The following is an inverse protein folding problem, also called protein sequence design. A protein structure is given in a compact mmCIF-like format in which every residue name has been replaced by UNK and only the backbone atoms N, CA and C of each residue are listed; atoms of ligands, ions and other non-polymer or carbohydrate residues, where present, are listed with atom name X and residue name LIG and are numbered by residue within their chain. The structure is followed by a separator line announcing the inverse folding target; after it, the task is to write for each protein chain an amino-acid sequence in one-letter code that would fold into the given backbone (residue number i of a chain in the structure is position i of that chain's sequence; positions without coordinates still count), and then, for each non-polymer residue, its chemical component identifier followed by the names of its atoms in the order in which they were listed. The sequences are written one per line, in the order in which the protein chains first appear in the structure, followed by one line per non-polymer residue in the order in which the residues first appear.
data_IF_130295636201
#
_entry.id   IF_130295636201
#
_cell.length_a   1.000
_cell.length_b   1.000
_cell.length_c   1.000
_cell.angle_alpha   90.00
_cell.angle_beta   90.00
_cell.angle_gamma   90.00
#
_symmetry.space_group_name_H-M   'P 1'
#
loop_
_entity.id
_entity.type
_entity.pdbx_description
1 polymer ?
#
# COMPACT_ATOMS: atom_id res chain seq x y z
N UNK A 1 29.91 11.49 -29.24
CA UNK A 1 29.29 11.37 -27.54
C UNK A 1 27.85 10.87 -28.17
N UNK A 2 27.64 9.56 -27.90
CA UNK A 2 26.49 8.84 -28.23
C UNK A 2 25.83 9.40 -26.54
N UNK A 3 24.56 10.26 -26.51
CA UNK A 3 23.62 10.23 -25.78
C UNK A 3 22.91 8.73 -25.02
N UNK A 4 23.16 7.95 -23.96
CA UNK A 4 22.38 7.60 -23.66
C UNK A 4 20.84 7.79 -23.71
N UNK A 5 20.53 7.24 -25.26
CA UNK A 5 18.94 7.13 -24.99
C UNK A 5 18.28 6.87 -23.62
N UNK A 6 17.93 7.07 -22.39
CA UNK A 6 17.44 6.52 -21.02
C UNK A 6 16.28 5.61 -21.46
N UNK A 7 16.25 4.20 -20.83
CA UNK A 7 14.74 4.06 -20.66
C UNK A 7 13.72 4.31 -20.10
N UNK A 8 12.64 4.43 -21.09
CA UNK A 8 11.77 4.83 -20.77
C UNK A 8 11.23 4.45 -19.37
N UNK A 9 10.25 5.25 -18.45
CA UNK A 9 10.33 4.28 -17.37
C UNK A 9 9.11 3.38 -17.24
N UNK A 10 9.59 2.08 -16.86
CA UNK A 10 7.88 1.14 -16.74
C UNK A 10 6.91 1.70 -15.53
N UNK A 11 6.06 2.16 -16.21
CA UNK A 11 4.58 2.12 -15.31
C UNK A 11 4.60 1.06 -14.34
N UNK A 12 4.28 1.40 -13.26
CA UNK A 12 3.98 -0.19 -12.12
C UNK A 12 2.92 0.42 -11.75
N UNK A 13 1.67 -0.39 -11.46
CA UNK A 13 0.66 -0.33 -11.04
C UNK A 13 0.87 -1.34 -9.51
N UNK A 14 0.54 -0.84 -8.07
CA UNK A 14 0.70 -1.31 -7.03
C UNK A 14 -1.05 -1.37 -6.11
N UNK A 15 -1.70 -2.14 -6.41
CA UNK A 15 -3.19 -2.51 -5.66
C UNK A 15 -2.24 -2.81 -3.95
N UNK A 16 -2.64 -2.34 -3.29
CA UNK A 16 -2.44 -2.65 -2.18
C UNK A 16 -3.69 -2.19 -0.87
N UNK A 17 -3.52 -2.54 0.54
CA UNK A 17 -4.59 -2.39 1.38
C UNK A 17 -3.37 -1.89 2.73
N UNK A 18 -4.22 -1.03 3.61
CA UNK A 18 -3.23 -0.87 4.75
C UNK A 18 -3.16 -1.77 5.80
N UNK A 19 -4.20 -2.73 6.16
CA UNK A 19 -4.20 -3.80 6.82
C UNK A 19 -3.67 -5.03 6.31
N UNK A 20 -2.56 -5.55 5.01
CA UNK A 20 -2.15 -6.24 4.45
C UNK A 20 -0.71 -5.83 4.54
N UNK A 21 -0.22 -7.09 5.31
CA UNK A 21 1.29 -7.24 5.45
C UNK A 21 2.04 -7.63 4.73
N UNK A 22 1.66 -8.28 3.51
CA UNK A 22 2.25 -7.91 2.08
C UNK A 22 2.68 -7.06 1.80
N UNK A 23 1.42 -6.09 1.84
CA UNK A 23 1.68 -4.56 1.01
C UNK A 23 2.39 -4.28 1.46
N UNK A 24 2.85 -3.98 3.11
CA UNK A 24 3.80 -3.07 3.72
C UNK A 24 5.15 -4.01 3.41
N UNK A 25 5.71 -5.57 2.92
CA UNK A 25 6.54 -6.05 2.80
C UNK A 25 6.75 -5.44 1.42
N UNK A 26 5.82 -5.54 0.66
CA UNK A 26 6.46 -5.20 -0.66
C UNK A 26 6.65 -3.48 -1.38
N UNK A 27 6.95 -2.97 -0.55
CA UNK A 27 6.81 -1.73 -0.60
C UNK A 27 8.45 -1.20 -0.54
N UNK A 28 9.44 -2.02 0.17
CA UNK A 28 10.81 -1.86 0.14
C UNK A 28 11.11 -2.10 -1.03
N UNK A 29 10.82 -3.70 -1.66
CA UNK A 29 11.29 -4.36 -2.84
C UNK A 29 10.54 -3.64 -3.78
N UNK A 30 9.88 -2.95 -4.24
CA UNK A 30 9.43 -1.85 -5.21
C UNK A 30 10.07 -0.77 -5.17
N UNK A 31 10.71 -0.21 -4.17
CA UNK A 31 12.06 1.01 -3.80
C UNK A 31 13.27 0.67 -4.16
N UNK A 32 13.66 -1.13 -3.69
CA UNK A 32 14.93 -1.18 -4.35
C UNK A 32 15.13 -1.21 -5.90
N UNK A 33 14.04 -2.00 -6.14
CA UNK A 33 14.08 -1.95 -8.36
C UNK A 33 14.02 -0.80 -8.68
N UNK A 34 12.73 0.03 -7.88
CA UNK A 34 13.49 1.68 -8.86
C UNK A 34 14.17 2.45 -8.68
N UNK A 35 14.94 2.28 -7.42
CA UNK A 35 16.92 3.16 -7.77
C UNK A 35 17.65 2.16 -8.18
N UNK A 36 17.05 1.00 -8.92
CA UNK A 36 18.24 0.59 -10.04
C UNK A 36 17.95 0.71 -11.42
N UNK A 37 16.36 1.00 -11.81
CA UNK A 37 15.48 1.13 -13.09
C UNK A 37 14.30 2.13 -12.51
N UNK A 38 14.57 3.05 -13.92
CA UNK A 38 13.35 4.15 -13.94
C UNK A 38 11.97 3.47 -13.95
N UNK A 39 11.24 3.58 -12.92
CA UNK A 39 10.08 3.19 -12.64
C UNK A 39 9.17 4.40 -12.04
N UNK A 40 8.01 4.33 -12.89
CA UNK A 40 6.69 5.44 -12.29
C UNK A 40 5.89 4.96 -11.82
N UNK A 41 6.14 4.44 -10.57
CA UNK A 41 4.99 3.99 -9.34
C UNK A 41 3.92 4.51 -9.28
N UNK A 42 2.78 3.58 -9.16
CA UNK A 42 1.02 4.53 -8.95
C UNK A 42 1.08 3.42 -8.04
N UNK A 43 0.59 4.01 -6.79
CA UNK A 43 -0.03 2.93 -5.37
C UNK A 43 -1.97 2.90 -5.81
N UNK A 44 -2.39 2.02 -6.11
CA UNK A 44 -3.58 1.95 -6.56
C UNK A 44 -4.22 1.46 -4.56
N UNK A 45 -5.12 2.32 -4.18
CA UNK A 45 -5.85 1.90 -2.88
C UNK A 45 -6.91 0.90 -3.30
N UNK A 46 -7.16 -0.21 -2.45
CA UNK A 46 -7.83 -1.57 -2.90
C UNK A 46 -8.49 -1.87 -1.09
N UNK A 47 -9.78 -1.55 -1.06
CA UNK A 47 -10.37 -1.77 0.33
C UNK A 47 -10.53 -2.99 0.70
N UNK A 48 -9.41 -3.94 1.02
CA UNK A 48 -10.21 -5.25 1.02
C UNK A 48 -10.94 -6.68 2.15
N UNK A 49 -11.15 -5.25 3.15
CA UNK A 49 -12.37 -5.64 3.80
C UNK A 49 -13.45 -4.44 3.86
N UNK A 50 -14.17 -4.16 3.31
CA UNK A 50 -15.20 -2.91 3.07
C UNK A 50 -16.49 -3.41 4.26
N UNK A 51 -16.42 -4.88 4.75
CA UNK A 51 -17.68 -4.85 5.19
C UNK A 51 -17.45 -5.17 6.98
N UNK A 52 -15.87 -4.89 6.89
CA UNK A 52 -15.68 -4.57 8.44
C UNK A 52 -16.48 -3.26 9.28
N UNK A 53 -16.79 -3.35 10.52
CA UNK A 53 -17.63 -2.45 11.36
C UNK A 53 -16.38 -1.19 11.50
N UNK A 54 -17.11 -0.05 11.95
CA UNK A 54 -15.90 1.06 11.74
C UNK A 54 -15.11 1.24 12.96
N UNK A 55 -15.45 0.05 13.82
CA UNK A 55 -14.65 -0.05 15.08
C UNK A 55 -13.30 -1.13 14.65
N UNK A 56 -13.80 -1.74 13.93
CA UNK A 56 -13.01 -2.76 13.37
C UNK A 56 -13.12 -4.38 14.23
N UNK A 57 -12.48 -5.26 14.04
CA UNK A 57 -12.89 -6.42 14.63
C UNK A 57 -11.24 -7.01 15.54
N UNK A 58 -11.66 -7.72 16.30
CA UNK A 58 -10.27 -8.18 17.09
C UNK A 58 -9.47 -9.00 16.22
N UNK A 59 -8.32 -8.90 16.07
CA UNK A 59 -7.67 -9.94 15.45
C UNK A 59 -6.92 -11.27 16.18
N UNK A 60 -8.04 -12.25 16.20
CA UNK A 60 -7.46 -13.28 17.06
C UNK A 60 -6.70 -14.60 16.27
N UNK A 61 -6.73 -14.68 15.20
CA UNK A 61 -5.64 -15.34 14.01
C UNK A 61 -6.37 -16.26 13.74
N UNK A 62 -7.36 -16.53 14.20
CA UNK A 62 -8.25 -17.93 13.91
C UNK A 62 -9.87 -17.97 13.08
N UNK A 63 -9.88 -16.76 12.50
CA UNK A 63 -10.94 -16.15 11.62
C UNK A 63 -10.79 -16.92 10.00
N UNK A 64 -11.79 -17.25 9.49
CA UNK A 64 -11.51 -17.85 8.07
C UNK A 64 -10.76 -17.05 7.05
N UNK A 65 -10.46 -15.66 7.19
CA UNK A 65 -9.95 -14.61 6.34
C UNK A 65 -8.89 -14.23 7.10
N UNK A 66 -8.72 -14.89 8.45
CA UNK A 66 -7.83 -14.27 9.41
C UNK A 66 -5.82 -14.75 9.23
N UNK A 67 -4.86 -14.11 8.86
CA UNK A 67 -3.54 -14.98 9.03
C UNK A 67 -2.89 -15.61 9.93
N UNK A 68 -2.83 -16.87 9.98
CA UNK A 68 -2.69 -17.67 10.82
C UNK A 68 -1.21 -17.16 11.63
N UNK A 69 -1.32 -17.29 13.14
CA UNK A 69 0.04 -16.97 13.84
C UNK A 69 1.50 -17.60 13.39
N UNK A 70 1.86 -18.84 13.17
CA UNK A 70 2.70 -19.00 12.54
C UNK A 70 3.13 -18.37 11.19
N UNK A 71 2.18 -18.02 10.64
CA UNK A 71 2.38 -16.91 9.33
C UNK A 71 2.74 -15.50 9.40
N UNK A 72 2.08 -14.66 11.02
CA UNK A 72 2.73 -13.84 11.11
C UNK A 72 3.97 -13.69 12.41
N UNK A 73 4.40 -15.27 12.56
CA UNK A 73 5.86 -15.15 12.43
C UNK A 73 6.90 -15.17 11.84
N UNK A 74 6.51 -16.09 10.67
CA UNK A 74 7.01 -15.94 9.45
C UNK A 74 7.36 -14.31 8.84
N UNK A 75 6.23 -13.48 8.42
CA UNK A 75 6.22 -12.30 8.44
C UNK A 75 6.71 -11.32 9.21
N UNK A 76 7.23 -11.64 10.75
CA UNK A 76 8.10 -10.82 11.49
C UNK A 76 9.51 -10.90 10.97
N UNK A 77 9.53 -12.22 10.71
CA UNK A 77 11.18 -12.75 10.11
C UNK A 77 11.32 -12.03 9.00
N UNK A 78 10.74 -12.46 7.93
CA UNK A 78 10.63 -11.23 6.49
C UNK A 78 10.62 -10.12 6.76
N UNK A 79 10.01 -9.43 8.13
CA UNK A 79 9.90 -7.95 7.95
C UNK A 79 11.64 -7.37 8.77
N UNK A 80 11.67 -8.40 9.40
CA UNK A 80 13.36 -7.62 10.39
C UNK A 80 14.05 -7.96 9.18
N UNK A 81 13.97 -8.85 8.17
CA UNK A 81 15.22 -9.31 7.13
C UNK A 81 15.36 -7.74 6.46
N UNK A 82 14.20 -7.84 6.04
CA UNK A 82 13.88 -6.03 4.66
C UNK A 82 13.94 -5.34 5.76
N UNK A 83 14.65 -4.92 6.95
CA UNK A 83 14.37 -3.57 7.52
C UNK A 83 13.04 -2.72 7.25
N UNK A 84 12.08 -3.62 7.52
CA UNK A 84 10.76 -2.93 8.01
C UNK A 84 9.85 -4.06 8.99
N UNK A 85 10.60 -3.82 10.32
CA UNK A 85 9.39 -4.65 11.05
C UNK A 85 8.37 -4.48 11.61
N UNK A 86 7.61 -6.29 11.39
CA UNK A 86 6.35 -5.77 11.76
C UNK A 86 5.83 -6.93 12.48
N UNK A 87 4.80 -6.49 13.42
CA UNK A 87 3.84 -7.52 14.14
C UNK A 87 2.69 -7.22 13.96
N UNK A 88 1.81 -8.65 14.54
CA UNK A 88 0.66 -8.32 14.41
C UNK A 88 -0.02 -7.66 15.27
N UNK A 89 -1.07 -7.04 14.72
CA UNK A 89 -1.97 -6.00 15.29
C UNK A 89 -2.85 -6.82 16.14
N UNK A 90 -3.39 -6.10 17.22
CA UNK A 90 -5.11 -6.20 18.01
C UNK A 90 -5.94 -6.20 17.45
N UNK A 91 -6.07 -5.26 16.17
CA UNK A 91 -7.68 -4.67 15.44
C UNK A 91 -7.01 -5.25 14.15
N UNK A 92 -8.48 -5.46 13.37
CA UNK A 92 -8.09 -5.04 12.42
C UNK A 92 -9.02 -4.33 12.13
N UNK A 93 -8.95 -3.24 11.55
CA UNK A 93 -9.53 -1.88 11.19
C UNK A 93 -9.78 -2.00 9.88
N UNK A 94 -10.96 -1.43 9.63
CA UNK A 94 -11.95 -1.25 8.59
C UNK A 94 -10.75 0.29 7.83
N UNK A 95 -9.88 -0.04 6.74
CA UNK A 95 -9.17 1.08 6.23
C UNK A 95 -9.78 2.37 5.54
N UNK A 96 -11.29 2.29 5.18
CA UNK A 96 -12.12 3.01 4.12
C UNK A 96 -10.97 4.58 4.17
N UNK A 97 -11.26 5.15 5.96
CA UNK A 97 -10.59 6.65 6.18
C UNK A 97 -9.13 6.44 5.57
N UNK A 98 -8.23 5.41 6.17
CA UNK A 98 -7.13 5.77 5.75
C UNK A 98 -6.49 5.79 4.48
N UNK A 99 -7.15 4.94 3.50
CA UNK A 99 -7.40 5.22 1.91
C UNK A 99 -7.31 6.44 1.60
N UNK A 100 -8.66 7.06 1.84
CA UNK A 100 -8.92 8.50 1.75
C UNK A 100 -7.75 9.50 2.06
N UNK A 101 -7.21 9.02 2.95
CA UNK A 101 -6.37 10.47 3.36
C UNK A 101 -4.81 10.03 2.95
N UNK A 102 -4.77 8.55 2.01
CA UNK A 102 -3.38 8.59 1.15
C UNK A 102 -4.03 9.23 -0.11
N UNK A 103 -4.94 9.16 -0.88
CA UNK A 103 -5.52 10.04 -1.49
C UNK A 103 -5.71 11.72 -1.57
N UNK A 104 -5.94 12.21 -0.14
CA UNK A 104 -5.78 13.45 0.14
C UNK A 104 -4.32 14.11 -0.27
N UNK A 105 -3.43 12.78 0.33
CA UNK A 105 -1.99 13.36 0.30
C UNK A 105 -1.26 13.34 -1.20
N UNK A 106 -1.81 12.59 -2.00
CA UNK A 106 -1.41 12.39 -3.27
C UNK A 106 -1.57 13.62 -3.97
N UNK A 107 -3.01 14.71 -3.79
CA UNK A 107 -3.26 15.59 -4.45
C UNK A 107 -2.34 16.99 -3.61
N UNK A 108 -2.01 17.07 -2.82
CA UNK A 108 -0.72 17.57 -2.39
C UNK A 108 0.59 17.30 -3.04
N UNK A 109 0.68 15.94 -3.41
CA UNK A 109 2.03 15.88 -4.10
C UNK A 109 2.68 14.13 -3.73
N UNK A 110 3.49 13.84 -4.48
CA UNK A 110 4.06 12.55 -4.03
C UNK A 110 5.05 12.05 -2.75
N UNK A 111 5.63 13.35 -2.34
CA UNK A 111 6.58 13.75 -1.26
C UNK A 111 5.51 13.29 -0.20
N UNK A 112 4.26 14.10 0.09
CA UNK A 112 3.44 13.89 0.67
C UNK A 112 3.06 12.78 1.15
N UNK A 113 2.34 11.97 -0.46
CA UNK A 113 2.05 10.34 -0.36
C UNK A 113 2.58 9.43 0.32
N UNK A 114 4.16 9.60 -0.32
CA UNK A 114 5.25 8.82 0.31
C UNK A 114 5.26 8.71 1.72
N UNK A 115 5.50 9.57 2.52
CA UNK A 115 5.76 10.15 3.58
C UNK A 115 3.99 9.63 4.55
N UNK A 116 3.55 9.58 4.37
CA UNK A 116 1.96 9.50 5.13
C UNK A 116 1.56 7.83 4.92
N UNK A 117 2.04 7.49 3.54
CA UNK A 117 1.50 5.94 3.08
C UNK A 117 2.51 5.55 3.78
N UNK A 118 3.85 5.64 4.19
CA UNK A 118 4.63 4.65 4.98
C UNK A 118 4.37 4.88 6.75
N UNK A 119 3.85 6.51 7.11
CA UNK A 119 3.88 6.59 8.12
C UNK A 119 2.42 5.46 8.62
N UNK A 120 1.30 5.55 8.04
CA UNK A 120 0.29 4.80 8.10
C UNK A 120 0.29 3.23 8.16
N UNK A 121 1.51 2.53 7.43
CA UNK A 121 2.01 1.38 7.75
C UNK A 121 2.41 0.78 9.17
N UNK A 122 3.33 1.53 8.81
CA UNK A 122 4.50 1.70 10.59
C UNK A 122 3.61 2.10 11.52
N UNK A 123 2.51 2.78 11.61
CA UNK A 123 1.54 3.19 12.70
C UNK A 123 0.55 2.05 12.98
N UNK A 124 0.33 1.20 11.76
CA UNK A 124 -0.40 -0.38 12.15
C UNK A 124 0.45 -1.44 12.73
N UNK A 125 1.61 -2.00 11.80
CA UNK A 125 2.17 -3.06 11.83
C UNK A 125 3.36 -2.80 12.52
N UNK A 126 3.67 -1.58 13.46
CA UNK A 126 4.67 -1.43 14.22
C UNK A 126 4.28 -0.83 15.25
N UNK A 127 3.27 0.09 15.40
CA UNK A 127 3.19 0.74 16.88
C UNK A 127 1.26 0.79 17.32
N UNK A 128 0.95 -0.55 16.84
CA UNK A 128 -0.57 -1.21 17.05
C UNK A 128 -1.55 0.05 17.28
N UNK A 129 -1.12 0.79 16.34
CA UNK A 129 -2.11 1.89 16.54
C UNK A 129 -3.72 1.55 15.12
N UNK A 130 -4.80 2.03 15.75
CA UNK A 130 -5.57 1.77 14.99
C UNK A 130 -5.70 3.11 13.40
N UNK A 131 -5.56 2.77 13.02
CA UNK A 131 -5.83 3.69 11.72
C UNK A 131 -6.95 3.39 11.25
N UNK A 132 -8.32 2.86 11.58
CA UNK A 132 -9.51 2.81 11.12
C UNK A 132 -10.01 4.66 11.87
N UNK A 133 -9.66 4.56 13.29
CA UNK A 133 -10.03 6.03 13.77
C UNK A 133 -9.63 7.17 13.62
N UNK A 134 -10.70 7.89 12.80
CA UNK A 134 -10.42 9.22 11.76
C UNK A 134 -9.50 10.05 13.32
N UNK A 135 -9.59 10.24 14.41
CA UNK A 135 -8.34 10.98 15.26
C UNK A 135 -7.14 10.43 14.97
N UNK A 136 -7.20 9.26 14.98
CA UNK A 136 -5.79 8.89 14.50
C UNK A 136 -4.83 8.99 13.52
N UNK A 137 -5.74 8.79 12.27
CA UNK A 137 -5.32 8.79 10.84
C UNK A 137 -4.61 10.57 10.91
N UNK A 138 -5.48 11.72 11.76
CA UNK A 138 -5.53 12.96 11.56
C UNK A 138 -3.96 13.30 12.23
N UNK A 139 -3.87 12.80 13.74
CA UNK A 139 -2.46 13.12 14.08
C UNK A 139 -1.31 12.46 13.51
N UNK A 140 -1.39 11.19 12.86
CA UNK A 140 -0.51 10.90 11.88
C UNK A 140 -0.09 11.71 10.45
N UNK A 141 -1.09 12.39 10.22
CA UNK A 141 -1.01 12.99 9.25
C UNK A 141 -0.56 14.14 9.11
N UNK A 142 -1.09 14.97 10.40
CA UNK A 142 0.02 16.51 11.05
C UNK A 142 1.33 16.25 11.36
N UNK A 143 1.65 14.76 12.01
CA UNK A 143 3.06 14.33 11.99
C UNK A 143 3.71 14.25 10.88
N UNK A 144 2.94 13.84 9.80
CA UNK A 144 3.46 13.94 8.16
C UNK A 144 3.80 15.59 7.60
N UNK A 145 2.82 16.70 8.59
CA UNK A 145 2.93 17.79 7.88
C UNK A 145 1.96 18.13 6.98
N UNK A 146 1.06 17.45 6.86
CA UNK A 146 -0.04 17.56 6.05
C UNK A 146 -1.07 18.79 7.03
N UNK A 147 -1.95 19.55 6.46
CA UNK A 147 -2.99 20.43 7.26
C UNK A 147 -4.13 19.38 7.59
N UNK A 148 -4.00 19.17 8.75
CA UNK A 148 -4.94 18.36 10.24
C UNK A 148 -6.57 18.70 9.22
N UNK A 149 -6.90 20.13 9.53
CA UNK A 149 -8.40 20.77 9.22
C UNK A 149 -8.88 20.67 7.80
N UNK A 150 -7.86 20.49 7.19
CA UNK A 150 -8.59 20.43 5.46
C UNK A 150 -8.55 19.10 5.29
N UNK A 151 -7.52 18.22 5.92
CA UNK A 151 -7.76 16.83 5.74
C UNK A 151 -9.28 16.36 6.46
N UNK A 152 -9.04 16.82 8.10
CA UNK A 152 -10.55 16.44 8.45
C UNK A 152 -12.16 16.74 7.83
N UNK A 153 -11.96 18.03 6.87
CA UNK A 153 -13.22 18.59 6.07
C UNK A 153 -13.30 17.36 4.75
N UNK A 154 -12.45 17.07 4.00
CA UNK A 154 -12.12 16.29 2.81
C UNK A 154 -12.46 14.67 3.98
N UNK A 155 -12.10 14.47 4.84
CA UNK A 155 -12.78 13.07 5.14
C UNK A 155 -14.43 13.06 5.79
N UNK A 156 -15.10 14.12 6.10
CA UNK A 156 -16.02 14.53 6.39
C UNK A 156 -16.97 14.34 5.04
N UNK A 157 -16.76 15.32 4.22
CA UNK A 157 -16.73 15.49 2.68
C UNK A 157 -17.12 13.94 1.65
N UNK A 158 -16.23 12.81 2.59
CA UNK A 158 -16.09 11.62 1.50
C UNK A 158 -15.26 12.56 0.13
N UNK A 159 -14.58 13.66 0.25
CA UNK A 159 -13.85 14.12 -1.26
C UNK A 159 -13.53 12.85 -2.28
N UNK A 160 -12.95 11.90 -0.98
CA UNK A 160 -12.19 11.11 -2.52
C UNK A 160 -12.81 9.14 -2.55
N UNK A 161 -14.12 9.66 -1.66
CA UNK A 161 -15.00 8.46 -1.73
C UNK A 161 -15.11 7.65 -3.00
N UNK A 162 -15.39 9.04 -4.37
CA UNK A 162 -15.06 8.32 -5.71
C UNK A 162 -13.86 7.68 -6.32
N UNK A 163 -13.01 8.05 -5.64
CA UNK A 163 -11.35 7.69 -5.98
C UNK A 163 -11.37 6.20 -6.13
N UNK A 164 -11.68 5.87 -4.53
CA UNK A 164 -11.47 4.50 -3.94
C UNK A 164 -12.65 4.06 -4.96
N UNK A 165 -13.48 3.63 -5.13
CA UNK A 165 -14.52 3.44 -6.06
C UNK A 165 -13.85 2.85 -7.10
N UNK A 166 -13.69 4.10 -7.96
CA UNK A 166 -12.92 3.77 -9.59
C UNK A 166 -11.88 3.14 -9.40
N UNK A 167 -11.07 3.07 -8.18
CA UNK A 167 -9.44 1.87 -7.79
C UNK A 167 -10.54 0.66 -7.65
N UNK A 168 -11.41 0.67 -7.10
CA UNK A 168 -12.16 -0.82 -6.77
C UNK A 168 -12.81 -1.80 -7.62
N UNK A 169 -13.59 -0.32 -9.18
CA UNK A 169 -14.12 -1.28 -10.50
C UNK A 169 -12.82 -1.34 -11.03
N UNK A 170 -11.92 -0.66 -11.48
CA UNK A 170 -10.41 -0.67 -11.98
C UNK A 170 -10.10 -2.81 -11.65
N UNK A 171 -9.77 -2.67 -10.21
CA UNK A 171 -10.17 -3.84 -9.58
C UNK A 171 -10.53 -5.10 -10.06
N UNK A 172 -11.70 -5.24 -10.08
CA UNK A 172 -12.59 -6.13 -10.73
C UNK A 172 -12.45 -6.33 -12.20
N UNK A 173 -12.12 -5.12 -12.80
CA UNK A 173 -11.85 -5.01 -14.42
C UNK A 173 -10.95 -6.52 -14.59
N UNK A 174 -9.32 -5.85 -13.71
CA UNK A 174 -8.29 -6.62 -13.62
C UNK A 174 -8.67 -7.45 -13.34
N UNK A 175 -10.03 -8.52 -12.37
CA UNK A 175 -9.31 -9.79 -11.39
C UNK A 175 -8.69 -9.86 -10.95
N UNK A 176 -8.71 -8.72 -9.93
CA UNK A 176 -7.70 -8.07 -8.72
C UNK A 176 -8.25 -8.86 -7.29
N UNK A 177 -8.06 -9.82 -6.57
CA UNK A 177 -8.76 -10.11 -5.61
C UNK A 177 -7.83 -10.19 -4.24
N UNK A 178 -6.32 -9.55 -4.41
CA UNK A 178 -6.02 -9.84 -3.55
C UNK A 178 -4.92 -8.65 -3.71
N UNK A 179 -3.95 -8.21 -2.07
CA UNK A 179 -3.30 -7.44 -2.12
C UNK A 179 -1.86 -7.89 -1.49
N UNK A 180 -0.93 -7.35 -1.98
CA UNK A 180 -0.55 -6.75 -3.21
C UNK A 180 -0.59 -7.48 -4.12
N UNK A 181 -1.39 -6.54 -5.32
CA UNK A 181 -1.20 -7.20 -6.74
C UNK A 181 -0.27 -6.08 -7.50
N UNK A 182 1.03 -6.46 -8.04
CA UNK A 182 1.70 -5.70 -8.81
C UNK A 182 1.47 -5.92 -10.12
N UNK A 183 1.83 -4.98 -11.01
CA UNK A 183 1.61 -4.41 -12.36
C UNK A 183 2.79 -3.90 -12.76
N UNK A 184 4.04 -4.27 -13.71
CA UNK A 184 5.08 -3.86 -14.29
C UNK A 184 4.67 -4.17 -15.70
N UNK A 185 3.54 -2.83 -16.10
CA UNK A 185 3.26 -2.65 -17.76
C UNK A 185 2.11 -3.86 -17.75
N UNK A 186 2.51 -4.60 -18.82
CA UNK A 186 1.36 -5.64 -18.43
C UNK A 186 1.36 -7.02 -17.88
N UNK A 187 2.55 -6.86 -17.44
CA UNK A 187 2.92 -8.26 -16.30
C UNK A 187 2.50 -8.14 -14.80
N UNK A 188 1.36 -9.32 -14.66
CA UNK A 188 0.81 -9.15 -12.85
C UNK A 188 1.74 -9.95 -12.21
N UNK A 189 2.12 -9.97 -11.22
CA UNK A 189 2.61 -10.37 -9.91
C UNK A 189 1.49 -10.43 -8.79
N UNK A 190 1.00 -11.34 -8.46
CA UNK A 190 0.27 -11.56 -7.59
C UNK A 190 0.84 -11.49 -5.46
N UNK A 191 0.68 -11.07 -4.64
CA UNK A 191 1.05 -11.17 -3.45
C UNK A 191 2.60 -10.86 -3.45
N UNK A 192 3.39 -11.25 -2.01
CA UNK A 192 4.42 -10.98 -1.74
C UNK A 192 5.65 -11.63 -2.81
N UNK A 193 5.97 -11.70 -4.03
CA UNK A 193 6.66 -12.39 -4.74
C UNK A 193 7.87 -12.23 -4.29
N UNK A 194 9.25 -12.69 -4.24
CA UNK A 194 10.53 -12.25 -3.93
C UNK A 194 11.07 -11.25 -5.01
N UNK A 195 12.02 -10.74 -4.35
CA UNK A 195 12.56 -9.60 -4.95
C UNK A 195 13.23 -9.87 -6.69
N UNK A 196 14.17 -11.18 -6.74
CA UNK A 196 14.45 -11.68 -7.70
C UNK A 196 13.25 -11.66 -9.01
N UNK A 197 12.41 -12.32 -8.36
CA UNK A 197 11.15 -12.15 -9.57
C UNK A 197 10.34 -10.80 -9.72
N UNK A 198 10.75 -10.12 -8.72
CA UNK A 198 9.80 -8.71 -9.44
C UNK A 198 10.99 -7.77 -10.16
N UNK A 199 12.15 -8.16 -9.81
CA UNK A 199 13.31 -7.55 -10.65
C UNK A 199 13.57 -8.63 -11.85
N UNK A 200 13.23 -9.76 -11.90
CA UNK A 200 12.96 -10.18 -13.61
C UNK A 200 12.02 -9.46 -14.07
N UNK A 201 10.77 -9.34 -13.65
CA UNK A 201 9.81 -9.35 -14.03
C UNK A 201 9.66 -7.63 -14.44
N UNK A 202 10.78 -6.44 -13.83
CA UNK A 202 10.68 -5.19 -14.31
C UNK A 202 11.71 -5.24 -15.46
N UNK A 203 12.66 -6.25 -15.32
CA UNK A 203 13.47 -6.16 -16.62
C UNK A 203 12.42 -6.48 -17.91
N UNK A 204 12.11 -7.30 -17.53
CA UNK A 204 10.77 -8.21 -18.83
C UNK A 204 9.96 -7.00 -19.19
N UNK A 205 9.17 -6.24 -18.69
CA UNK A 205 8.62 -4.73 -19.14
C UNK A 205 8.85 -3.90 -19.60
N UNK A 206 10.74 -3.52 -18.94
CA UNK A 206 11.06 -2.67 -19.15
C UNK A 206 11.74 -2.72 -21.07
N UNK A 207 11.84 -4.20 -21.39
CA UNK A 207 12.02 -5.13 -22.72
C UNK A 207 11.57 -4.69 -23.72
N UNK A 208 10.01 -4.75 -23.22
CA UNK A 208 8.90 -4.87 -23.88
C UNK A 208 8.28 -3.73 -23.99
N UNK A 209 8.82 -2.59 -23.93
CA UNK A 209 8.42 -1.02 -24.06
C UNK A 209 9.05 -0.54 -25.31
N UNK A 210 10.39 -1.42 -26.05
CA UNK A 210 10.98 -1.17 -26.98
C UNK A 210 10.65 -1.47 -28.10
#
# INVERSE_FOLDING_TARGET
MTEALGEAPVRVFVYFDYICPYSYLVRPLIEAIASERPLEVVWRPLETRPELPAGGVPNVGDGPDEIALEEWERLGEQGLAAGVPLYRPALIPRTHLALQASEFARDIGSEAFRRLHEALFRAYFVHDVDIGARQKILEIAATEGLAREALEAALEDGRYADELAAAEREAERYEIKQTPTVFFGRYKVIGAAPIDVLSETARRASASAL
#
